data_IF_749899625669
#
_entry.id   IF_749899625669
#
_cell.length_a   1.000
_cell.length_b   1.000
_cell.length_c   1.000
_cell.angle_alpha   90.00
_cell.angle_beta   90.00
_cell.angle_gamma   90.00
#
_symmetry.space_group_name_H-M   'P 1'
#
loop_
_entity.id
_entity.type
_entity.pdbx_description
1 polymer ?
#
# COMPACT_ATOMS: atom_id res chain seq x y z
N UNK A 1 35.18 -48.40 -2.02
CA UNK A 1 34.20 -48.41 -2.81
C UNK A 1 33.59 -47.10 -2.34
N UNK A 2 33.19 -46.02 -3.16
CA UNK A 2 32.85 -44.66 -3.11
C UNK A 2 31.30 -44.71 -3.13
N UNK A 3 30.34 -43.86 -1.96
CA UNK A 3 29.19 -44.19 -2.28
C UNK A 3 28.58 -43.04 -2.83
N UNK A 4 27.78 -43.64 -4.23
CA UNK A 4 26.90 -42.82 -4.86
C UNK A 4 26.18 -41.81 -4.58
N UNK A 5 26.05 -40.41 -5.12
CA UNK A 5 25.62 -39.20 -4.70
C UNK A 5 23.76 -39.43 -5.35
N UNK A 6 23.06 -40.12 -4.66
CA UNK A 6 21.75 -40.03 -5.15
C UNK A 6 20.89 -38.31 -5.46
N UNK A 7 21.41 -37.69 -6.39
CA UNK A 7 20.42 -36.51 -6.55
C UNK A 7 18.83 -36.32 -7.17
N UNK A 8 18.27 -36.55 -5.81
CA UNK A 8 16.86 -36.13 -5.73
C UNK A 8 16.07 -35.16 -6.74
N UNK A 9 15.35 -35.19 -7.75
CA UNK A 9 14.94 -34.43 -8.80
C UNK A 9 14.26 -33.28 -7.97
N UNK A 10 14.39 -31.76 -8.14
CA UNK A 10 14.01 -30.72 -7.72
C UNK A 10 12.69 -30.89 -8.72
N UNK A 11 11.42 -31.43 -7.85
CA UNK A 11 10.32 -31.04 -8.53
C UNK A 11 10.01 -29.15 -8.05
N UNK A 12 9.93 -28.59 -9.04
CA UNK A 12 9.43 -27.37 -9.31
C UNK A 12 7.87 -27.51 -9.57
N UNK A 13 7.14 -27.77 -7.95
CA UNK A 13 6.02 -28.15 -7.63
C UNK A 13 5.37 -26.11 -7.94
N UNK A 14 4.86 -26.03 -9.56
CA UNK A 14 3.75 -24.63 -9.53
C UNK A 14 2.88 -24.63 -8.74
N UNK A 15 2.54 -24.39 -7.57
CA UNK A 15 1.90 -24.67 -7.34
C UNK A 15 0.44 -23.55 -7.50
N UNK A 16 -0.53 -24.41 -7.71
CA UNK A 16 -1.72 -23.05 -8.22
C UNK A 16 -2.18 -22.60 -6.75
N UNK A 17 -2.05 -21.10 -6.49
CA UNK A 17 -2.65 -20.57 -5.31
C UNK A 17 -4.15 -20.97 -4.96
N UNK A 18 -4.29 -21.70 -3.50
CA UNK A 18 -5.55 -22.45 -3.90
C UNK A 18 -6.25 -21.27 -3.47
N UNK A 19 -7.86 -21.56 -3.80
CA UNK A 19 -9.02 -20.81 -3.76
C UNK A 19 -8.75 -19.70 -2.26
N UNK A 20 -8.44 -19.82 -1.42
CA UNK A 20 -8.20 -19.14 -0.41
C UNK A 20 -7.29 -18.11 -0.10
N UNK A 21 -6.48 -18.46 -0.63
CA UNK A 21 -5.42 -16.98 -1.23
C UNK A 21 -5.49 -16.30 -2.41
N UNK A 22 -6.75 -16.40 -3.00
CA UNK A 22 -6.97 -15.63 -4.77
C UNK A 22 -8.19 -14.43 -3.50
N UNK A 23 -8.45 -15.65 -2.96
CA UNK A 23 -9.86 -14.57 -1.91
C UNK A 23 -8.90 -13.86 -0.92
N UNK A 24 -8.13 -13.86 -0.35
CA UNK A 24 -7.29 -12.76 0.52
C UNK A 24 -6.50 -12.15 -0.31
N UNK A 25 -5.87 -11.86 -1.75
CA UNK A 25 -5.44 -11.24 -2.22
C UNK A 25 -6.68 -10.24 -2.91
N UNK A 26 -7.82 -10.72 -2.92
CA UNK A 26 -9.08 -9.76 -3.46
C UNK A 26 -9.45 -9.02 -2.39
N UNK A 27 -9.72 -9.04 -1.30
CA UNK A 27 -10.02 -8.60 0.06
C UNK A 27 -8.81 -7.55 0.09
N UNK A 28 -7.98 -8.09 0.34
CA UNK A 28 -6.59 -7.10 0.17
C UNK A 28 -6.92 -6.02 -0.72
N UNK A 29 -6.40 -6.35 -1.92
CA UNK A 29 -7.15 -5.24 -3.09
C UNK A 29 -8.25 -4.83 -3.17
N UNK A 30 -9.07 -5.01 -2.42
CA UNK A 30 -10.67 -4.31 -2.58
C UNK A 30 -10.43 -3.32 -1.38
N UNK A 31 -9.69 -3.75 -0.22
CA UNK A 31 -9.59 -2.57 0.82
C UNK A 31 -8.52 -1.49 0.64
N UNK A 32 -7.48 -2.07 -0.40
CA UNK A 32 -6.48 -0.66 -0.77
C UNK A 32 -7.00 0.12 -1.61
N UNK A 33 -8.02 -0.41 -2.68
CA UNK A 33 -8.67 0.34 -3.89
C UNK A 33 -9.75 1.25 -2.96
N UNK A 34 -10.55 1.05 -1.84
CA UNK A 34 -11.43 1.79 -0.93
C UNK A 34 -10.43 2.90 -0.65
N UNK A 35 -9.24 2.44 0.27
CA UNK A 35 -8.15 3.23 0.67
C UNK A 35 -7.76 4.29 -0.32
N UNK A 36 -7.48 4.00 -1.84
CA UNK A 36 -7.00 4.78 -2.50
C UNK A 36 -8.33 5.87 -2.71
N UNK A 37 -9.39 5.48 -3.20
CA UNK A 37 -10.31 6.22 -3.60
C UNK A 37 -10.63 7.29 -2.46
N UNK A 38 -10.19 6.76 -1.36
CA UNK A 38 -10.82 7.99 -0.08
C UNK A 38 -9.64 8.77 -0.22
N UNK A 39 -8.27 8.55 -0.55
CA UNK A 39 -7.02 9.32 -0.52
C UNK A 39 -6.97 10.47 -1.32
N UNK A 40 -7.78 9.88 -2.67
CA UNK A 40 -8.23 10.74 -3.86
C UNK A 40 -9.31 11.88 -3.32
N UNK A 41 -10.01 11.49 -3.06
CA UNK A 41 -11.24 12.25 -1.97
C UNK A 41 -10.44 13.39 -1.10
N UNK A 42 -10.29 13.29 -0.54
CA UNK A 42 -9.55 14.00 0.53
C UNK A 42 -9.03 14.79 0.31
N UNK A 43 -8.23 14.26 -0.54
CA UNK A 43 -6.70 15.53 -1.57
C UNK A 43 -7.15 16.31 -2.55
N UNK A 44 -8.71 15.62 -3.05
CA UNK A 44 -9.48 16.83 -3.85
C UNK A 44 -9.86 17.60 -3.24
N UNK A 45 -11.02 16.94 -1.85
CA UNK A 45 -11.90 17.69 -1.18
C UNK A 45 -11.22 19.08 -0.78
N UNK A 46 -9.71 18.83 0.19
CA UNK A 46 -8.87 19.72 1.40
C UNK A 46 -8.37 20.68 -0.35
N UNK A 47 -8.11 20.13 -1.00
CA UNK A 47 -7.54 21.24 -2.09
C UNK A 47 -8.35 21.89 -2.87
N UNK A 48 -9.33 21.90 -3.56
CA UNK A 48 -10.43 22.40 -3.17
C UNK A 48 -11.15 23.37 -2.51
N UNK A 49 -11.15 23.27 -1.30
CA UNK A 49 -11.73 24.05 -0.52
C UNK A 49 -10.35 24.99 -0.17
N UNK A 50 -8.99 24.59 0.19
CA UNK A 50 -7.60 25.44 -0.12
C UNK A 50 -7.52 26.61 -1.53
N UNK A 51 -8.23 25.83 -2.51
CA UNK A 51 -8.28 26.85 -3.73
C UNK A 51 -9.15 28.10 -3.70
N UNK A 52 -10.32 27.90 -3.48
CA UNK A 52 -11.81 28.75 -3.36
C UNK A 52 -11.66 29.78 -1.81
N UNK A 53 -11.00 29.14 -1.24
CA UNK A 53 -10.98 29.54 0.33
C UNK A 53 -9.75 30.41 0.89
N UNK A 54 -8.78 29.94 0.40
CA UNK A 54 -7.57 30.47 1.06
C UNK A 54 -6.57 30.51 0.33
N UNK A 55 -6.46 30.69 -1.24
CA UNK A 55 -6.08 31.31 -2.03
C UNK A 55 -4.73 30.17 -2.62
N UNK A 56 -4.69 28.66 -2.13
CA UNK A 56 -4.13 27.84 -2.52
C UNK A 56 -3.54 27.40 -3.96
N UNK A 57 -2.43 27.57 -4.35
CA UNK A 57 -2.28 26.95 -5.54
C UNK A 57 -2.21 25.40 -6.13
N UNK A 58 -2.63 25.07 -7.17
CA UNK A 58 -2.83 23.40 -6.98
C UNK A 58 -2.06 22.70 -7.43
N UNK A 59 -0.70 23.85 -8.15
CA UNK A 59 0.75 23.41 -8.08
C UNK A 59 1.54 23.33 -7.24
N UNK A 60 1.62 24.20 -6.13
CA UNK A 60 1.92 24.34 -4.69
C UNK A 60 2.61 23.13 -4.22
N UNK A 61 4.13 22.62 -4.41
CA UNK A 61 4.16 21.53 -3.94
C UNK A 61 4.29 21.26 -2.49
N UNK A 62 4.77 22.59 -1.79
CA UNK A 62 4.29 22.48 -0.30
C UNK A 62 3.03 22.50 0.13
N UNK A 63 2.07 22.90 -0.40
CA UNK A 63 0.68 22.89 0.00
C UNK A 63 0.17 21.41 -0.23
N UNK A 64 0.08 20.31 -1.78
CA UNK A 64 0.27 19.62 -2.20
C UNK A 64 0.57 18.25 -1.41
N UNK A 65 1.79 18.52 -0.77
CA UNK A 65 2.74 17.71 -0.07
C UNK A 65 2.04 17.49 1.51
N UNK A 66 1.59 18.38 2.13
CA UNK A 66 1.05 18.82 3.20
C UNK A 66 -0.32 17.40 3.22
N UNK A 67 -1.28 18.20 1.79
CA UNK A 67 -2.31 17.16 1.85
C UNK A 67 -2.33 16.41 1.93
N UNK A 68 -1.42 15.66 0.87
CA UNK A 68 -1.35 13.87 0.71
C UNK A 68 -1.02 13.89 1.66
N UNK A 69 0.49 13.82 2.52
CA UNK A 69 0.07 13.51 3.74
C UNK A 69 -0.81 13.24 4.64
N UNK A 70 -1.26 14.69 5.22
CA UNK A 70 -2.67 14.21 5.54
C UNK A 70 -3.67 12.68 5.72
N UNK A 71 -4.00 13.10 4.10
CA UNK A 71 -4.90 12.03 3.25
C UNK A 71 -3.95 10.76 3.50
N UNK A 72 -2.56 10.67 3.35
CA UNK A 72 -2.25 8.86 3.68
C UNK A 72 -2.43 8.89 5.23
N UNK A 73 -1.70 9.80 6.34
CA UNK A 73 -2.39 9.06 7.83
C UNK A 73 -4.04 8.73 8.12
N UNK A 74 -4.40 9.25 7.16
CA UNK A 74 -5.79 8.90 7.76
C UNK A 74 -6.22 7.67 6.99
N UNK A 75 -5.94 7.36 5.71
CA UNK A 75 -6.24 6.20 5.09
C UNK A 75 -4.90 5.28 5.56
N UNK A 76 -4.53 5.06 5.90
CA UNK A 76 -3.86 4.13 6.19
C UNK A 76 -4.22 3.59 7.31
N UNK A 77 -3.87 4.56 8.39
CA UNK A 77 -4.90 4.55 9.80
C UNK A 77 -6.24 3.53 9.77
N UNK A 78 -7.42 3.99 8.35
CA UNK A 78 -8.40 3.07 8.12
C UNK A 78 -8.59 1.75 7.94
N UNK A 79 -7.26 1.96 6.83
CA UNK A 79 -6.97 0.49 6.13
C UNK A 79 -6.21 -0.29 7.06
N UNK A 80 -5.76 0.36 8.30
CA UNK A 80 -5.08 -0.89 9.43
C UNK A 80 -6.36 -1.11 10.19
N UNK A 81 -7.42 -0.23 10.46
CA UNK A 81 -7.75 -0.72 11.17
C UNK A 81 -9.16 -1.78 11.02
N UNK A 82 -9.43 -1.58 10.02
CA UNK A 82 -10.35 -2.47 8.82
C UNK A 82 -9.87 -3.62 8.43
N UNK A 83 -8.32 -3.67 8.42
CA UNK A 83 -7.63 -4.82 7.79
C UNK A 83 -7.42 -6.03 9.22
N UNK A 84 -7.20 -5.36 10.68
CA UNK A 84 -7.25 -5.40 11.86
C UNK A 84 -8.42 -6.28 12.13
N UNK A 85 -9.74 -5.79 12.03
CA UNK A 85 -10.88 -6.25 12.54
C UNK A 85 -11.37 -7.09 11.43
N UNK A 86 -11.30 -6.70 10.07
CA UNK A 86 -11.59 -8.06 8.84
C UNK A 86 -11.20 -8.75 8.16
N UNK A 87 -9.96 -8.31 7.83
CA UNK A 87 -9.01 -9.43 7.46
C UNK A 87 -8.38 -10.57 8.30
N UNK A 88 -8.05 -10.07 9.56
CA UNK A 88 -7.47 -10.91 10.57
C UNK A 88 -7.73 -10.79 11.54
N UNK A 89 -9.19 -10.52 12.10
CA UNK A 89 -10.04 -10.96 12.99
C UNK A 89 -8.72 -10.62 14.99
N UNK A 90 -7.98 -10.08 14.61
CA UNK A 90 -6.47 -9.62 15.87
C UNK A 90 -6.95 -8.89 16.16
N UNK A 91 -8.50 -8.64 17.35
CA UNK A 91 -8.26 -7.71 18.30
C UNK A 91 -8.22 -7.88 19.81
N UNK A 92 -7.23 -7.51 20.21
CA UNK A 92 -6.44 -5.97 20.60
C UNK A 92 -5.74 -6.09 19.32
N UNK A 93 -5.20 -5.12 18.75
CA UNK A 93 -3.99 -5.22 17.92
C UNK A 93 -2.37 -4.93 18.33
N UNK A 94 -2.03 -6.20 18.08
CA UNK A 94 -0.57 -6.41 18.17
C UNK A 94 0.76 -5.27 18.10
N UNK A 95 1.44 -4.24 18.58
CA UNK A 95 2.21 -3.10 18.42
C UNK A 95 2.99 -3.75 17.42
N UNK A 96 3.79 -4.68 17.74
CA UNK A 96 5.39 -5.46 16.57
C UNK A 96 4.87 -5.93 15.27
N UNK A 97 3.41 -6.19 15.12
CA UNK A 97 2.59 -6.22 13.87
C UNK A 97 2.46 -4.60 13.09
N UNK A 98 2.00 -3.78 14.18
CA UNK A 98 1.46 -2.59 13.52
C UNK A 98 2.46 -1.94 13.05
N UNK A 99 3.89 -2.18 13.81
CA UNK A 99 5.58 -1.12 13.50
C UNK A 99 5.67 -1.78 12.19
N UNK A 100 5.70 -3.12 11.73
CA UNK A 100 6.45 -3.59 10.01
C UNK A 100 5.25 -3.23 9.23
N UNK A 101 3.97 -2.91 9.53
CA UNK A 101 2.96 -2.56 8.23
C UNK A 101 3.11 -1.03 8.61
N UNK A 102 3.41 -0.21 9.53
CA UNK A 102 3.96 1.00 9.18
C UNK A 102 5.05 1.27 8.05
N UNK A 103 5.89 0.38 8.96
CA UNK A 103 7.61 0.26 8.37
C UNK A 103 7.50 0.49 6.39
N UNK A 104 6.60 -0.75 6.19
CA UNK A 104 6.23 -1.18 4.72
C UNK A 104 5.66 -0.02 4.04
N UNK A 105 4.93 0.46 4.90
CA UNK A 105 3.63 1.33 4.40
C UNK A 105 4.25 3.34 4.37
N UNK A 106 5.49 2.99 5.01
CA UNK A 106 6.15 4.18 5.01
C UNK A 106 6.94 4.98 4.08
N UNK A 107 7.60 3.36 4.07
CA UNK A 107 8.61 3.60 2.61
C UNK A 107 7.68 3.62 1.16
N UNK A 108 6.26 3.06 1.22
CA UNK A 108 5.79 3.17 -0.10
C UNK A 108 5.59 4.35 -0.04
N UNK A 109 4.86 4.85 0.82
CA UNK A 109 4.43 6.35 0.99
C UNK A 109 5.73 7.27 0.47
N UNK A 110 7.13 7.49 0.79
CA UNK A 110 7.84 8.18 0.43
C UNK A 110 7.96 8.65 -1.15
N UNK A 111 7.46 7.17 -1.67
CA UNK A 111 7.62 6.87 -3.53
C UNK A 111 6.88 7.35 -3.78
N UNK A 112 5.33 7.32 -3.20
CA UNK A 112 3.99 8.07 -3.34
C UNK A 112 4.69 9.14 -3.48
N UNK A 113 4.59 10.36 -2.80
CA UNK A 113 4.69 11.54 -2.60
C UNK A 113 6.35 11.98 -3.56
N UNK A 114 7.08 11.09 -3.86
CA UNK A 114 8.11 11.29 -5.22
C UNK A 114 7.80 11.03 -6.29
N UNK A 115 6.83 10.36 -6.29
CA UNK A 115 5.98 10.27 -7.75
C UNK A 115 5.10 11.59 -7.89
N UNK A 116 4.29 11.74 -6.91
CA UNK A 116 3.33 12.84 -7.06
C UNK A 116 4.27 14.07 -7.35
N UNK A 117 5.13 14.84 -6.22
CA UNK A 117 5.72 16.01 -6.67
C UNK A 117 7.04 15.76 -8.09
N UNK A 118 6.79 15.04 -8.92
CA UNK A 118 7.72 14.76 -10.24
C UNK A 118 6.57 15.27 -11.29
N UNK A 119 5.09 14.26 -11.02
CA UNK A 119 3.94 14.18 -11.90
C UNK A 119 3.72 15.29 -11.77
N UNK A 120 3.82 16.46 -10.66
CA UNK A 120 3.45 17.58 -10.58
C UNK A 120 4.04 18.64 -11.26
N UNK A 121 5.44 18.79 -10.95
CA UNK A 121 7.18 19.17 -11.71
C UNK A 121 6.61 19.26 -13.31
N UNK A 122 6.48 17.57 -13.34
CA UNK A 122 6.24 18.00 -15.23
C UNK A 122 5.04 18.26 -15.59
N UNK A 123 3.68 18.26 -15.17
CA UNK A 123 2.83 18.50 -16.01
C UNK A 123 2.36 19.51 -15.36
N UNK A 124 2.58 20.44 -15.01
CA UNK A 124 1.98 21.98 -14.38
C UNK A 124 0.50 21.81 -13.94
N UNK A 125 0.07 21.67 -12.81
CA UNK A 125 -1.52 21.46 -12.53
C UNK A 125 -1.98 22.88 -12.19
N UNK A 126 -3.10 23.62 -13.56
CA UNK A 126 -4.02 24.82 -12.77
C UNK A 126 -5.33 24.34 -11.63
N UNK A 127 -5.84 23.26 -11.74
CA UNK A 127 -7.22 22.85 -10.66
C UNK A 127 -6.80 21.65 -10.31
N UNK A 128 -7.35 21.56 -8.88
CA UNK A 128 -7.49 20.97 -7.53
C UNK A 128 -7.70 19.79 -8.17
N UNK A 129 -8.41 19.00 -9.66
CA UNK A 129 -9.05 18.12 -9.44
C UNK A 129 -8.19 17.34 -10.40
N UNK A 130 -6.81 18.32 -10.67
CA UNK A 130 -6.00 17.69 -11.91
C UNK A 130 -4.93 17.09 -10.69
N UNK A 131 -4.13 18.12 -10.18
CA UNK A 131 -3.35 17.24 -8.99
C UNK A 131 -4.01 16.02 -8.10
N UNK A 132 -5.53 16.25 -7.79
CA UNK A 132 -6.30 15.29 -7.14
C UNK A 132 -5.89 13.99 -8.16
N UNK A 133 -5.94 13.75 -9.78
CA UNK A 133 -5.73 12.64 -10.54
C UNK A 133 -4.21 12.83 -10.35
N UNK A 134 -3.37 13.38 -10.64
CA UNK A 134 -1.89 12.80 -10.06
C UNK A 134 -1.73 12.34 -8.80
N UNK A 135 -2.04 12.44 -7.65
CA UNK A 135 -2.32 12.12 -6.72
C UNK A 135 -2.59 10.57 -6.54
N UNK A 136 -4.14 10.42 -7.35
CA UNK A 136 -4.62 8.92 -7.47
C UNK A 136 -3.62 8.00 -8.21
N UNK A 137 -2.86 8.25 -9.20
CA UNK A 137 -1.54 7.51 -9.98
C UNK A 137 -0.48 7.24 -8.91
N UNK A 138 -0.19 8.38 -7.65
CA UNK A 138 0.66 8.26 -7.21
C UNK A 138 0.41 7.05 -5.69
N UNK A 139 -0.86 7.51 -5.47
CA UNK A 139 -1.51 6.31 -4.35
C UNK A 139 -1.24 5.31 -4.92
N UNK A 140 -1.72 5.02 -6.24
CA UNK A 140 -2.01 3.71 -6.47
C UNK A 140 -0.56 2.99 -6.93
N UNK A 141 0.44 3.35 -7.46
CA UNK A 141 2.03 3.15 -8.04
C UNK A 141 2.44 2.86 -5.78
N UNK A 142 2.03 3.73 -4.98
CA UNK A 142 2.02 3.50 -3.71
C UNK A 142 2.03 1.92 -3.39
N UNK A 143 0.66 1.84 -3.45
CA UNK A 143 -0.19 0.93 -3.01
C UNK A 143 0.16 -0.71 -3.26
N UNK A 144 0.42 -0.11 -4.92
CA UNK A 144 1.20 -1.66 -5.60
C UNK A 144 2.54 -1.77 -5.28
N UNK A 145 3.35 -1.10 -4.56
CA UNK A 145 4.67 -1.11 -4.18
C UNK A 145 4.30 -1.86 -2.50
N UNK A 146 3.54 -1.20 -1.95
CA UNK A 146 3.09 -1.52 -0.47
C UNK A 146 2.78 -3.53 -0.89
N UNK A 147 2.11 -3.69 -1.57
CA UNK A 147 1.41 -5.33 -1.56
C UNK A 147 2.47 -5.79 -2.13
N UNK A 148 3.42 -4.83 -2.81
CA UNK A 148 4.83 -6.22 -3.43
C UNK A 148 5.52 -6.16 -2.47
N UNK A 149 5.94 -5.27 -1.29
CA UNK A 149 7.00 -5.39 -0.17
C UNK A 149 6.39 -6.52 0.56
N UNK A 150 4.69 -6.00 0.72
CA UNK A 150 4.13 -6.74 1.92
C UNK A 150 4.10 -8.89 1.48
N UNK A 151 3.88 -8.65 0.03
CA UNK A 151 3.91 -10.50 -0.60
C UNK A 151 5.05 -11.05 -0.32
N UNK A 152 6.28 -10.09 -0.89
CA UNK A 152 7.58 -10.30 -0.82
C UNK A 152 8.53 -10.96 0.39
N UNK A 153 8.25 -9.93 1.39
CA UNK A 153 8.92 -9.91 2.80
C UNK A 153 7.80 -10.63 3.65
N UNK A 154 6.34 -10.63 3.97
CA UNK A 154 5.88 -10.89 4.78
C UNK A 154 5.29 -12.34 4.62
N UNK A 155 5.01 -12.63 3.10
CA UNK A 155 4.31 -14.11 2.43
C UNK A 155 5.55 -14.40 1.83
N UNK A 156 6.78 -14.53 2.27
CA UNK A 156 7.96 -15.21 1.41
C UNK A 156 7.83 -16.78 1.92
N UNK A 157 7.57 -17.58 1.05
CA UNK A 157 7.47 -19.45 1.36
C UNK A 157 8.75 -19.84 2.33
N UNK A 158 9.98 -19.20 2.59
CA UNK A 158 11.00 -19.22 3.01
C UNK A 158 11.31 -19.06 4.88
N UNK A 159 9.96 -18.76 5.14
CA UNK A 159 9.78 -18.40 6.92
C UNK A 159 9.09 -19.01 7.46
N UNK A 160 8.29 -19.95 6.92
CA UNK A 160 7.34 -21.18 7.78
C UNK A 160 7.97 -22.41 7.85
N UNK A 161 8.88 -22.56 8.14
CA UNK A 161 8.94 -24.17 8.79
C UNK A 161 7.85 -24.39 9.29
N UNK A 162 6.81 -25.56 8.55
CA UNK A 162 5.52 -26.08 8.68
C UNK A 162 6.39 -26.19 10.46
N UNK A 163 5.73 -26.23 11.34
CA UNK A 163 5.64 -26.42 12.56
C UNK A 163 4.42 -27.69 12.32
N UNK A 164 4.84 -28.95 12.20
CA UNK A 164 3.95 -29.93 12.27
C UNK A 164 3.74 -30.05 13.85
N UNK A 165 2.68 -29.51 14.17
CA UNK A 165 1.99 -29.92 15.74
C UNK A 165 1.68 -31.06 15.43
N UNK A 166 1.93 -32.06 16.68
CA UNK A 166 1.74 -33.25 16.29
C UNK A 166 -0.01 -33.91 16.41
#
# INVERSE_FOLDING_TARGET
MKAAVSASPRQKTSSRPKRGEILRIVRFGTVGASGTLLNFLLVWLILSFGYNHLGWHPADHTAVTGVATLAWVVCCGTNYLLNAWWTFHHWPPHLRQALHYYSTALFSFAVQLLVLNLLIYLMVTERPIETAVLNGVAVATGALLNYLAASLWVFSPSRHPLRKLP
#
